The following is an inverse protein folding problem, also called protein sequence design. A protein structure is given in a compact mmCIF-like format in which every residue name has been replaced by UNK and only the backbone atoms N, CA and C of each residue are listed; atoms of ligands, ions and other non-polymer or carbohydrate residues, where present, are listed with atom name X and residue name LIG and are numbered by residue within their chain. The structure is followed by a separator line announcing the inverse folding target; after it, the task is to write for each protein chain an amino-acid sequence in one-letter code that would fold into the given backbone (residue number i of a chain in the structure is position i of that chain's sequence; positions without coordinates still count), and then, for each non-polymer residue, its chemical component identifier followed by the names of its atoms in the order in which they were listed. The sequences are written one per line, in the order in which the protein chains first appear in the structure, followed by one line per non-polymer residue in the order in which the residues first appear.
data_IF_055566019894
#
_entry.id   IF_055566019894
#
_cell.length_a   1.000
_cell.length_b   1.000
_cell.length_c   1.000
_cell.angle_alpha   90.00
_cell.angle_beta   90.00
_cell.angle_gamma   90.00
#
_symmetry.space_group_name_H-M   'P 1'
#
loop_
_entity.id
_entity.type
_entity.pdbx_description
1 polymer ?
#
# COMPACT_ATOMS: atom_id res chain seq x y z
N UNK A 1 -5.29 -31.53 -13.31
CA UNK A 1 -4.97 -31.46 -12.48
C UNK A 1 -5.82 -30.18 -12.02
N UNK A 2 -6.21 -30.25 -10.40
CA UNK A 2 -7.19 -29.27 -9.88
C UNK A 2 -6.37 -28.25 -9.65
N UNK A 3 -6.95 -27.02 -10.22
CA UNK A 3 -6.63 -25.74 -9.93
C UNK A 3 -6.87 -25.56 -8.60
N UNK A 4 -6.66 -25.35 -7.33
CA UNK A 4 -7.07 -24.87 -6.06
C UNK A 4 -7.72 -23.58 -6.47
N UNK A 5 -8.20 -23.52 -5.91
CA UNK A 5 -9.52 -22.06 -6.26
C UNK A 5 -8.82 -21.29 -5.59
N UNK A 6 -8.89 -19.69 -5.96
CA UNK A 6 -8.11 -18.29 -5.37
C UNK A 6 -9.37 -17.99 -4.73
N UNK A 7 -8.24 -18.25 -3.50
CA UNK A 7 -9.32 -17.75 -1.91
C UNK A 7 -8.57 -16.36 -1.48
N UNK A 8 -9.56 -15.34 -1.43
CA UNK A 8 -11.18 -15.45 -1.36
C UNK A 8 -11.97 -15.53 -2.75
N UNK A 9 -12.75 -15.98 -2.86
CA UNK A 9 -13.79 -15.84 -4.51
C UNK A 9 -14.65 -14.49 -4.18
N UNK A 10 -14.68 -13.96 -3.52
CA UNK A 10 -15.97 -13.01 -3.61
C UNK A 10 -15.31 -11.81 -3.64
N UNK A 11 -13.71 -11.78 -3.58
CA UNK A 11 -13.53 -9.94 -3.53
C UNK A 11 -13.24 -9.91 -5.31
N UNK A 12 -13.38 -9.11 -5.48
CA UNK A 12 -13.42 -8.73 -7.35
C UNK A 12 -12.11 -8.08 -7.23
N UNK A 13 -11.58 -7.48 -6.41
CA UNK A 13 -10.07 -6.71 -6.51
C UNK A 13 -8.90 -7.42 -5.56
N UNK A 14 -7.92 -7.18 -6.46
CA UNK A 14 -6.81 -8.19 -5.34
C UNK A 14 -5.17 -7.22 -5.75
N UNK A 15 -4.82 -6.88 -4.68
CA UNK A 15 -3.54 -6.36 -4.21
C UNK A 15 -2.39 -7.29 -4.22
N UNK A 16 -1.73 -7.05 -4.96
CA UNK A 16 -0.35 -8.24 -4.75
C UNK A 16 0.75 -7.53 -5.45
N UNK A 17 2.14 -8.26 -4.30
CA UNK A 17 3.77 -7.93 -4.67
C UNK A 17 3.85 -7.98 -6.46
N UNK A 18 4.18 -7.15 -7.00
CA UNK A 18 5.09 -6.97 -7.81
C UNK A 18 5.70 -8.43 -9.04
N UNK A 19 7.00 -8.28 -7.78
CA UNK A 19 7.86 -9.08 -8.03
C UNK A 19 7.64 -10.97 -7.98
N UNK A 20 7.26 -10.50 -6.50
CA UNK A 20 6.68 -11.90 -5.85
C UNK A 20 5.66 -12.53 -6.70
N UNK A 21 4.69 -12.40 -6.97
CA UNK A 21 3.84 -12.78 -8.00
C UNK A 21 4.00 -13.64 -9.30
N UNK A 22 4.34 -14.91 -9.52
CA UNK A 22 4.47 -14.88 -11.25
C UNK A 22 3.24 -14.28 -12.20
N UNK A 23 3.48 -14.46 -13.45
CA UNK A 23 2.63 -14.18 -14.68
C UNK A 23 1.14 -14.92 -14.31
N UNK A 24 1.74 -16.38 -13.99
CA UNK A 24 0.80 -17.61 -13.62
C UNK A 24 -0.25 -17.30 -12.62
N UNK A 25 0.09 -16.77 -11.80
CA UNK A 25 -0.67 -16.69 -10.44
C UNK A 25 -1.71 -14.91 -11.24
N UNK A 26 -1.01 -14.10 -12.20
CA UNK A 26 -1.94 -12.90 -12.36
C UNK A 26 -2.93 -13.33 -13.78
N UNK A 27 -2.36 -14.60 -14.37
CA UNK A 27 -3.13 -14.92 -15.06
C UNK A 27 -4.42 -15.70 -15.04
N UNK A 28 -4.20 -16.40 -13.58
CA UNK A 28 -4.99 -17.40 -12.78
C UNK A 28 -6.57 -16.43 -12.66
N UNK A 29 -5.64 -15.11 -11.90
CA UNK A 29 -6.62 -14.30 -10.97
C UNK A 29 -7.60 -13.64 -12.25
N UNK A 30 -7.22 -12.94 -13.45
CA UNK A 30 -7.33 -12.53 -14.51
C UNK A 30 -8.62 -13.39 -15.07
N UNK A 31 -7.95 -14.92 -15.67
CA UNK A 31 -9.09 -15.76 -15.92
C UNK A 31 -10.09 -16.23 -14.99
N UNK A 32 -10.47 -15.77 -13.89
CA UNK A 32 -11.47 -15.37 -13.08
C UNK A 32 -12.22 -14.39 -12.69
N UNK A 33 -11.81 -13.17 -13.93
CA UNK A 33 -12.52 -12.31 -13.53
C UNK A 33 -11.84 -10.64 -12.97
N UNK A 34 -11.09 -11.58 -12.32
CA UNK A 34 -10.60 -10.43 -11.22
C UNK A 34 -9.95 -9.05 -11.69
N UNK A 35 -9.86 -8.05 -10.90
CA UNK A 35 -8.68 -6.69 -10.70
C UNK A 35 -7.60 -7.00 -10.32
N UNK A 36 -7.01 -7.22 -10.63
CA UNK A 36 -5.32 -6.96 -10.31
C UNK A 36 -4.47 -5.47 -10.06
N UNK A 37 -4.04 -4.88 -8.99
CA UNK A 37 -3.66 -3.95 -8.78
C UNK A 37 -2.10 -4.89 -8.39
N UNK A 38 -1.25 -3.94 -8.86
CA UNK A 38 0.40 -4.71 -8.27
C UNK A 38 1.13 -3.70 -7.64
N UNK A 39 1.39 -3.80 -6.25
CA UNK A 39 2.22 -3.27 -5.09
C UNK A 39 3.75 -3.23 -5.62
N UNK A 40 4.10 -2.00 -5.72
CA UNK A 40 6.19 -2.08 -5.79
C UNK A 40 6.12 -0.74 -4.81
N UNK A 41 7.23 -0.99 -3.86
CA UNK A 41 7.39 0.77 -3.33
C UNK A 41 8.25 1.09 -4.79
N UNK A 42 7.66 2.46 -4.48
CA UNK A 42 8.52 3.11 -5.49
C UNK A 42 8.70 4.31 -5.33
N UNK A 43 9.30 4.97 -3.50
CA UNK A 43 9.41 5.96 -2.51
C UNK A 43 10.97 5.31 -1.60
N UNK A 44 10.97 3.90 -1.90
CA UNK A 44 12.06 3.61 -1.32
C UNK A 44 12.92 2.25 -2.25
N UNK A 45 13.97 2.02 -1.64
CA UNK A 45 14.80 0.82 -2.38
C UNK A 45 15.03 -0.31 -1.38
N UNK A 46 14.34 -1.42 -1.38
CA UNK A 46 14.16 -2.66 -1.25
C UNK A 46 15.95 -3.81 -1.56
N UNK A 47 16.65 -4.09 -0.26
CA UNK A 47 17.87 -4.28 -0.64
C UNK A 47 17.68 -6.03 -1.12
N UNK A 48 16.90 -6.53 -1.15
CA UNK A 48 16.20 -7.57 -1.48
C UNK A 48 15.51 -8.11 -3.03
N UNK A 49 15.34 -6.78 -2.97
CA UNK A 49 15.20 -6.65 -5.11
C UNK A 49 15.89 -7.19 -5.94
N UNK A 50 15.75 -7.80 -6.81
CA UNK A 50 16.81 -8.55 -8.02
C UNK A 50 17.51 -7.06 -8.55
N UNK A 51 16.59 -6.20 -8.19
CA UNK A 51 16.84 -4.80 -9.08
C UNK A 51 18.01 -3.97 -8.30
N UNK A 52 17.89 -4.00 -7.41
CA UNK A 52 18.43 -2.76 -6.06
C UNK A 52 19.86 -2.68 -6.34
N UNK A 53 20.61 -3.68 -6.93
CA UNK A 53 21.96 -3.14 -7.50
C UNK A 53 22.36 -1.71 -8.42
N UNK A 54 21.04 -1.56 -9.12
CA UNK A 54 20.81 -0.72 -10.14
C UNK A 54 20.36 1.12 -9.41
N UNK A 55 20.33 0.85 -8.33
CA UNK A 55 20.28 2.22 -7.71
C UNK A 55 21.41 2.60 -7.15
N UNK A 56 21.53 3.98 -7.80
CA UNK A 56 22.94 4.96 -7.63
C UNK A 56 22.84 5.25 -5.94
N UNK A 57 24.01 5.08 -5.71
CA UNK A 57 24.55 5.55 -4.21
C UNK A 57 23.83 6.86 -3.60
N UNK A 58 23.85 8.11 -5.00
CA UNK A 58 23.45 9.25 -4.62
C UNK A 58 21.72 9.54 -4.79
N UNK A 59 21.08 8.64 -5.02
CA UNK A 59 19.53 8.42 -5.18
C UNK A 59 19.20 7.62 -3.80
N UNK A 60 20.05 7.27 -2.64
CA UNK A 60 19.43 6.83 -1.58
C UNK A 60 20.05 7.28 -0.47
N UNK A 61 18.63 7.63 0.02
CA UNK A 61 18.73 8.69 1.28
C UNK A 61 18.97 7.54 2.61
N UNK A 62 18.28 7.76 3.73
CA UNK A 62 18.22 7.47 5.17
C UNK A 62 17.32 6.16 5.20
N UNK A 63 17.79 4.81 5.93
CA UNK A 63 17.10 3.65 6.08
C UNK A 63 15.59 4.57 7.00
N UNK A 64 14.82 3.69 6.53
CA UNK A 64 13.28 3.35 7.17
C UNK A 64 13.54 2.83 8.79
N UNK A 65 12.94 3.83 9.42
CA UNK A 65 12.75 3.59 11.37
C UNK A 65 12.37 1.94 10.82
N UNK A 66 11.45 2.00 10.74
CA UNK A 66 10.68 0.28 10.77
C UNK A 66 11.29 -0.59 9.78
N UNK A 67 12.17 -0.55 8.88
CA UNK A 67 12.34 -1.48 8.21
C UNK A 67 13.70 -1.62 7.49
N UNK A 68 14.95 -1.50 8.61
CA UNK A 68 15.95 -1.58 8.06
C UNK A 68 16.62 -1.86 6.87
N UNK A 69 16.34 -2.84 6.04
CA UNK A 69 16.55 -3.19 4.91
C UNK A 69 15.69 -2.14 3.70
N UNK A 70 15.50 -0.90 3.84
CA UNK A 70 15.07 -0.05 3.01
C UNK A 70 15.51 1.14 3.09
N UNK A 71 15.76 2.20 2.07
CA UNK A 71 15.94 3.47 1.80
C UNK A 71 15.34 3.60 1.14
N UNK A 72 14.85 5.40 1.64
CA UNK A 72 13.98 6.17 0.51
C UNK A 72 14.99 6.92 -0.27
N UNK A 73 14.16 7.07 -1.13
CA UNK A 73 14.76 7.37 -2.97
C UNK A 73 14.51 8.95 -3.17
N UNK A 74 15.69 9.44 -4.14
CA UNK A 74 15.41 10.52 -4.69
C UNK A 74 14.51 10.13 -6.13
N UNK A 75 13.41 10.57 -5.64
CA UNK A 75 11.75 10.82 -6.47
C UNK A 75 12.29 11.44 -7.50
N UNK A 76 12.75 12.85 -7.76
CA UNK A 76 13.08 13.75 -8.74
C UNK A 76 14.34 12.83 -9.38
N UNK A 77 14.97 12.02 -9.52
CA UNK A 77 16.04 11.77 -10.10
C UNK A 77 15.73 11.06 -11.74
N UNK A 78 16.28 11.01 -12.24
CA UNK A 78 15.88 10.89 -13.83
C UNK A 78 16.84 8.79 -14.05
N UNK A 79 17.56 8.48 -13.13
CA UNK A 79 17.55 7.10 -12.72
C UNK A 79 16.48 6.55 -11.84
N UNK A 80 16.13 7.04 -11.20
CA UNK A 80 14.78 6.36 -10.16
C UNK A 80 14.05 6.14 -11.20
N UNK A 81 13.24 7.47 -11.90
CA UNK A 81 12.14 7.47 -12.54
C UNK A 81 12.36 6.36 -14.07
N UNK A 82 13.52 6.37 -14.18
CA UNK A 82 13.99 5.38 -15.53
C UNK A 82 13.96 3.66 -14.95
N UNK A 83 14.42 3.46 -13.46
CA UNK A 83 14.09 2.57 -12.55
C UNK A 83 12.46 2.29 -12.41
N UNK A 84 11.74 2.86 -12.49
CA UNK A 84 10.38 2.41 -11.93
C UNK A 84 9.35 2.99 -13.41
N UNK A 85 10.08 3.38 -14.23
CA UNK A 85 9.58 2.83 -16.02
C UNK A 85 9.49 1.29 -15.84
N UNK A 86 10.55 0.89 -15.58
CA UNK A 86 10.45 -0.52 -15.64
C UNK A 86 9.97 -1.40 -14.84
N UNK A 87 9.87 -1.29 -13.61
CA UNK A 87 8.45 -1.79 -12.62
C UNK A 87 7.14 -1.69 -13.22
N UNK A 88 7.14 -0.45 -13.70
CA UNK A 88 5.67 -0.09 -14.11
C UNK A 88 5.31 -1.54 -15.56
N UNK A 89 6.39 -1.09 -16.52
CA UNK A 89 6.77 -1.80 -17.64
C UNK A 89 6.20 -3.52 -17.34
N UNK A 90 7.00 -3.98 -16.16
CA UNK A 90 6.74 -5.23 -15.56
C UNK A 90 5.47 -5.53 -14.94
N UNK A 91 4.66 -4.73 -14.43
CA UNK A 91 3.56 -4.58 -13.98
C UNK A 91 2.50 -4.81 -15.23
N UNK A 92 2.65 -3.82 -16.26
CA UNK A 92 2.27 -4.38 -17.39
C UNK A 92 2.21 -5.68 -18.08
N UNK A 93 3.35 -6.15 -18.78
CA UNK A 93 3.91 -7.27 -18.83
C UNK A 93 3.48 -8.56 -18.24
N UNK A 94 2.83 -8.21 -16.94
CA UNK A 94 2.71 -9.89 -16.07
C UNK A 94 1.01 -9.63 -16.13
N UNK A 95 0.18 -8.59 -16.35
CA UNK A 95 -1.01 -8.41 -16.86
C UNK A 95 -1.68 -7.48 -15.67
N UNK A 96 -1.16 -6.84 -14.87
CA UNK A 96 -1.45 -6.14 -14.13
C UNK A 96 -2.18 -4.98 -14.78
N UNK A 97 -3.55 -4.42 -13.94
CA UNK A 97 -4.89 -3.78 -14.71
C UNK A 97 -4.11 -2.35 -13.66
N UNK A 98 -3.77 -2.23 -12.99
CA UNK A 98 -2.96 -0.77 -11.82
C UNK A 98 -1.69 -1.27 -11.12
N UNK A 99 -1.60 -0.28 -10.19
CA UNK A 99 -0.33 0.03 -9.70
C UNK A 99 -0.55 0.75 -8.24
N UNK A 100 0.00 -0.25 -7.29
CA UNK A 100 0.30 0.58 -6.06
C UNK A 100 1.61 1.25 -5.69
N UNK A 101 2.14 2.32 -6.08
CA UNK A 101 3.00 2.64 -5.69
C UNK A 101 3.30 3.05 -4.42
N UNK A 102 4.00 2.62 -3.48
CA UNK A 102 3.77 2.64 -2.01
C UNK A 102 5.52 3.58 -1.56
N UNK A 103 5.12 4.27 -0.01
CA UNK A 103 6.14 4.84 0.41
C UNK A 103 6.46 6.18 -0.94
N UNK A 104 5.70 6.84 -1.85
CA UNK A 104 5.41 8.16 -1.99
C UNK A 104 5.57 9.35 -1.14
N UNK A 105 5.00 8.95 0.27
CA UNK A 105 5.21 10.02 1.16
C UNK A 105 6.65 10.30 2.06
N UNK A 106 7.97 10.17 1.20
CA UNK A 106 8.65 10.28 2.04
C UNK A 106 9.14 12.07 2.46
N UNK A 107 8.57 13.11 1.68
CA UNK A 107 8.53 14.26 2.12
C UNK A 107 7.85 14.54 3.78
N UNK A 108 7.16 13.39 4.40
CA UNK A 108 6.55 13.54 5.73
C UNK A 108 7.47 12.84 6.34
N UNK A 109 8.95 12.27 6.04
CA UNK A 109 9.81 11.43 7.03
C UNK A 109 11.34 12.07 6.86
N UNK A 110 11.72 11.25 8.15
CA UNK A 110 13.46 11.95 8.12
C UNK A 110 14.23 11.31 6.93
N UNK A 111 13.87 11.38 5.75
CA UNK A 111 14.18 10.81 4.62
C UNK A 111 15.95 10.96 4.54
N UNK A 112 16.74 12.51 4.35
CA UNK A 112 18.04 12.59 4.57
C UNK A 112 18.16 13.09 2.82
N UNK A 113 17.20 13.62 2.03
CA UNK A 113 17.09 13.84 0.46
C UNK A 113 16.94 15.33 0.47
N UNK A 114 15.98 16.17 1.55
CA UNK A 114 15.09 17.06 0.99
C UNK A 114 13.52 17.10 0.74
N UNK A 115 13.36 15.74 0.60
CA UNK A 115 12.06 15.82 -0.33
C UNK A 115 10.91 16.44 -0.05
N UNK A 116 10.38 17.40 -1.06
CA UNK A 116 8.73 18.27 -0.17
C UNK A 116 7.46 17.41 -1.00
N UNK A 117 6.87 17.85 -0.73
CA UNK A 117 4.57 17.48 -0.87
C UNK A 117 5.32 17.62 -2.59
N UNK A 118 5.01 18.79 -2.77
CA UNK A 118 5.75 19.41 -4.52
C UNK A 118 6.54 17.93 -5.66
N UNK A 119 7.67 17.18 -4.78
CA UNK A 119 8.45 16.32 -5.50
C UNK A 119 7.53 15.19 -5.46
N UNK A 120 6.48 14.69 -4.65
CA UNK A 120 5.47 13.59 -4.36
C UNK A 120 4.47 13.96 -5.81
N UNK A 121 4.07 15.11 -5.75
CA UNK A 121 2.80 15.68 -6.68
C UNK A 121 3.26 15.34 -7.68
N UNK A 122 4.76 15.55 -8.49
CA UNK A 122 4.98 15.44 -9.61
C UNK A 122 5.71 13.93 -10.04
N UNK A 123 5.81 13.44 -8.84
CA UNK A 123 6.34 12.23 -9.07
C UNK A 123 5.28 10.90 -9.13
N UNK A 124 4.27 11.24 -8.30
CA UNK A 124 3.24 10.45 -8.82
C UNK A 124 1.75 11.27 -10.13
N UNK A 125 2.14 12.25 -10.70
CA UNK A 125 1.80 12.50 -11.99
C UNK A 125 2.65 11.84 -13.32
N UNK A 126 3.86 12.37 -12.83
CA UNK A 126 4.77 11.39 -13.75
C UNK A 126 4.51 9.65 -14.36
N UNK A 127 4.41 8.87 -12.71
CA UNK A 127 4.22 7.44 -12.68
C UNK A 127 2.45 6.88 -13.14
N UNK A 128 1.88 8.12 -13.34
CA UNK A 128 0.43 8.30 -13.88
C UNK A 128 0.83 8.40 -15.38
N UNK A 129 1.20 9.19 -15.96
CA UNK A 129 1.63 9.27 -17.45
C UNK A 129 2.67 7.89 -18.07
N UNK A 130 3.26 7.63 -16.92
CA UNK A 130 3.97 6.23 -17.29
C UNK A 130 3.05 5.11 -17.60
N UNK A 131 2.19 4.46 -16.43
CA UNK A 131 0.99 3.89 -16.34
C UNK A 131 0.21 3.82 -17.42
N UNK A 132 -0.39 4.97 -17.80
CA UNK A 132 -1.23 4.75 -18.92
C UNK A 132 -1.04 4.76 -20.31
N UNK A 133 1.34 4.66 -20.42
CA UNK A 133 1.06 3.71 -21.64
C UNK A 133 0.69 2.60 -21.59
N UNK A 134 0.34 2.01 -20.81
CA UNK A 134 -0.02 0.73 -20.73
C UNK A 134 -1.28 -0.14 -20.28
N UNK A 135 -2.07 1.46 -20.62
CA UNK A 135 -3.65 1.15 -20.14
C UNK A 135 -4.05 1.00 -18.63
N UNK A 136 -3.16 1.58 -17.53
CA UNK A 136 -2.90 0.32 -16.02
C UNK A 136 -3.72 1.77 -15.18
N UNK A 137 -4.25 2.11 -14.31
CA UNK A 137 -4.82 3.00 -13.24
C UNK A 137 -3.67 3.01 -12.21
N UNK A 138 -3.49 3.79 -11.56
CA UNK A 138 -2.94 4.32 -10.52
C UNK A 138 -3.64 4.72 -9.11
N UNK A 139 -2.85 3.82 -7.82
CA UNK A 139 -3.66 4.72 -6.53
C UNK A 139 -2.73 5.29 -6.11
N UNK A 140 -2.75 6.35 -4.89
CA UNK A 140 -2.01 6.82 -4.29
C UNK A 140 -2.08 6.12 -2.44
N UNK A 141 -0.94 6.02 -1.97
CA UNK A 141 -0.83 4.98 -1.17
C UNK A 141 -0.16 6.37 0.48
N UNK A 142 -1.48 6.27 1.19
CA UNK A 142 -1.63 7.27 2.43
C UNK A 142 -1.31 8.23 1.87
N UNK A 143 -0.38 9.28 2.29
CA UNK A 143 -0.36 10.79 1.84
C UNK A 143 -1.39 12.01 1.55
N UNK A 144 -2.13 11.52 2.54
CA UNK A 144 -3.55 12.31 2.75
C UNK A 144 -3.67 13.82 2.26
N UNK A 145 -2.32 14.38 2.64
CA UNK A 145 -1.95 15.72 2.67
C UNK A 145 -1.93 16.56 1.07
N UNK A 146 -1.98 15.73 0.76
CA UNK A 146 -1.62 15.91 -1.38
C UNK A 146 -2.73 14.90 -1.48
N UNK A 147 -3.76 14.65 -1.31
CA UNK A 147 -4.62 14.02 -1.77
C UNK A 147 -5.35 14.61 -2.61
N UNK A 148 -5.81 15.63 -2.37
CA UNK A 148 -6.47 17.15 -3.49
C UNK A 148 -6.03 17.32 -4.70
N UNK A 149 -4.28 17.38 -4.67
CA UNK A 149 -3.91 17.83 -5.66
C UNK A 149 -3.71 16.68 -6.65
N UNK A 150 -3.86 15.46 -6.20
CA UNK A 150 -3.75 14.25 -7.28
C UNK A 150 -4.93 13.58 -7.34
N UNK A 151 -6.01 13.65 -6.42
CA UNK A 151 -7.35 13.26 -6.96
C UNK A 151 -7.82 13.50 -8.35
N UNK A 152 -7.34 14.42 -9.03
CA UNK A 152 -8.00 14.06 -10.68
C UNK A 152 -7.22 13.52 -11.48
N UNK A 153 -5.66 13.09 -10.93
CA UNK A 153 -5.16 12.20 -12.41
C UNK A 153 -5.04 10.85 -11.11
N UNK A 154 -5.35 10.50 -10.05
CA UNK A 154 -5.24 9.12 -9.32
C UNK A 154 -6.82 8.30 -9.47
N UNK A 155 -6.64 7.32 -9.62
CA UNK A 155 -7.99 6.72 -9.99
C UNK A 155 -8.87 6.17 -8.57
N UNK A 156 -7.90 5.93 -7.72
CA UNK A 156 -8.17 5.28 -6.49
C UNK A 156 -7.39 5.33 -5.45
N UNK A 157 -7.61 5.09 -3.91
CA UNK A 157 -6.73 5.03 -3.04
C UNK A 157 -5.98 3.82 -1.93
N UNK A 158 -5.44 3.85 -1.59
CA UNK A 158 -4.65 2.90 -0.79
C UNK A 158 -4.49 3.12 0.75
N UNK A 159 -4.67 3.00 1.91
CA UNK A 159 -4.88 3.90 3.17
C UNK A 159 -4.68 2.68 4.25
N UNK A 160 -3.55 3.53 4.87
CA UNK A 160 -3.51 1.73 5.99
C UNK A 160 -3.70 3.27 7.40
N UNK A 161 -4.74 2.53 8.29
CA UNK A 161 -4.85 2.86 9.47
C UNK A 161 -5.60 4.29 9.89
N UNK A 162 -6.28 4.73 8.64
CA UNK A 162 -7.03 6.19 8.94
C UNK A 162 -7.84 6.51 10.29
N UNK A 163 -8.68 5.16 10.40
CA UNK A 163 -9.50 4.83 11.56
C UNK A 163 -8.95 4.99 12.49
N UNK A 164 -7.59 4.26 13.17
CA UNK A 164 -6.80 4.90 14.00
C UNK A 164 -6.46 5.64 14.13
N UNK A 165 -5.97 6.72 13.40
CA UNK A 165 -5.35 8.02 13.27
C UNK A 165 -6.51 9.30 13.18
N UNK A 166 -7.95 8.50 13.14
CA UNK A 166 -8.99 9.97 12.80
C UNK A 166 -9.37 10.53 11.83
N UNK A 167 -8.48 9.81 10.86
CA UNK A 167 -7.97 10.61 9.22
C UNK A 167 -8.88 10.26 8.13
N UNK A 168 -10.30 9.52 8.45
CA UNK A 168 -10.51 8.56 7.05
C UNK A 168 -11.67 10.36 6.82
N UNK A 169 -12.08 10.76 6.86
CA UNK A 169 -12.62 12.29 6.52
C UNK A 169 -11.66 12.77 5.89
N UNK A 170 -10.64 12.63 5.42
CA UNK A 170 -10.06 13.39 4.16
C UNK A 170 -10.83 12.78 2.75
N UNK A 171 -10.48 11.61 2.73
CA UNK A 171 -11.74 10.34 1.62
C UNK A 171 -12.94 11.02 1.45
N UNK A 172 -13.56 11.96 2.06
CA UNK A 172 -15.02 12.09 1.35
C UNK A 172 -14.97 12.75 0.47
N UNK A 173 -14.71 13.83 -0.31
CA UNK A 173 -14.78 14.01 -1.38
C UNK A 173 -13.80 13.86 -2.66
N UNK A 174 -13.08 12.65 -2.46
CA UNK A 174 -12.67 11.36 -3.53
C UNK A 174 -14.15 10.49 -3.83
N UNK A 175 -14.28 9.87 -2.33
CA UNK A 175 -15.54 8.71 -2.35
C UNK A 175 -16.62 9.92 -3.32
N UNK A 176 -17.37 10.83 -2.87
CA UNK A 176 -18.28 11.68 -3.64
C UNK A 176 -17.87 11.61 -4.91
N UNK A 177 -16.34 11.58 -5.57
CA UNK A 177 -16.03 11.15 -6.92
C UNK A 177 -16.35 10.29 -7.64
N UNK A 178 -16.97 9.20 -6.95
CA UNK A 178 -17.00 7.53 -7.00
C UNK A 178 -15.40 7.30 -7.16
N UNK A 179 -14.73 7.46 -6.81
CA UNK A 179 -13.33 6.66 -6.45
C UNK A 179 -12.97 5.85 -4.88
N UNK A 180 -12.83 4.46 -5.69
CA UNK A 180 -12.22 3.76 -4.47
C UNK A 180 -11.41 4.03 -3.12
N UNK A 181 -11.63 3.87 -2.40
CA UNK A 181 -10.35 3.63 -1.38
C UNK A 181 -10.32 2.55 -0.62
N UNK A 182 -9.51 1.71 -0.57
CA UNK A 182 -8.96 0.23 -0.29
C UNK A 182 -8.21 0.79 0.99
N UNK A 183 -8.84 0.18 2.25
CA UNK A 183 -8.94 0.95 3.57
C UNK A 183 -8.44 -0.57 4.39
N UNK A 184 -6.97 -0.50 4.92
CA UNK A 184 -6.09 -1.27 5.83
C UNK A 184 -6.34 -0.88 7.30
N UNK A 185 -6.53 -1.93 8.10
CA UNK A 185 -6.61 -1.75 9.40
C UNK A 185 -5.88 -2.63 10.09
N UNK A 186 -4.55 -2.80 11.13
CA UNK A 186 -4.28 -3.48 11.88
C UNK A 186 -4.38 -3.42 13.87
N UNK A 187 -5.88 -4.02 13.53
CA UNK A 187 -5.93 -3.90 14.98
C UNK A 187 -5.68 -5.13 15.66
N UNK A 188 -4.82 -4.50 17.02
CA UNK A 188 -4.50 -5.50 18.28
C UNK A 188 -5.26 -6.22 19.13
N UNK A 189 -5.84 -7.13 19.58
CA UNK A 189 -5.55 -8.21 18.59
C UNK A 189 -6.27 -8.33 17.92
N UNK A 190 -6.43 -8.97 16.16
CA UNK A 190 -7.01 -9.70 15.11
C UNK A 190 -7.28 -10.55 15.27
N UNK A 191 -9.23 -10.19 15.51
CA UNK A 191 -9.97 -11.27 15.73
C UNK A 191 -11.21 -11.03 15.39
N UNK A 192 -12.21 -11.59 15.61
CA UNK A 192 -13.71 -11.27 15.24
C UNK A 192 -14.60 -10.04 15.70
N UNK A 193 -13.52 -9.63 16.90
CA UNK A 193 -13.92 -8.44 17.56
C UNK A 193 -13.74 -7.43 17.56
N UNK A 194 -12.80 -7.53 16.50
CA UNK A 194 -12.19 -6.24 15.59
C UNK A 194 -13.60 -5.08 15.04
N UNK A 195 -13.89 -6.19 14.76
CA UNK A 195 -15.45 -5.67 13.54
C UNK A 195 -16.13 -4.55 14.30
N UNK A 196 -16.01 -4.65 15.56
CA UNK A 196 -17.14 -3.89 16.60
C UNK A 196 -16.20 -2.76 17.01
N UNK A 197 -14.70 -2.29 16.32
CA UNK A 197 -14.22 -1.18 16.79
C UNK A 197 -14.41 0.42 15.61
N UNK A 198 -13.30 0.75 15.44
CA UNK A 198 -13.12 2.11 14.87
C UNK A 198 -12.28 1.30 13.71
N UNK A 199 -12.13 0.66 13.17
CA UNK A 199 -11.42 0.14 11.97
C UNK A 199 -12.96 -0.18 11.08
N UNK A 200 -13.97 -0.29 11.32
CA UNK A 200 -15.13 -0.74 10.57
C UNK A 200 -16.32 0.59 11.60
N UNK A 201 -16.46 1.26 12.59
CA UNK A 201 -17.50 1.87 12.78
C UNK A 201 -16.87 2.90 12.78
N UNK A 202 -15.59 3.72 12.89
CA UNK A 202 -14.96 4.58 12.92
C UNK A 202 -15.91 6.19 12.30
N UNK A 203 -16.00 7.23 12.93
CA UNK A 203 -15.55 8.15 12.07
C UNK A 203 -15.19 8.76 10.22
N UNK A 204 -15.79 8.77 9.32
CA UNK A 204 -15.46 8.98 7.93
C UNK A 204 -15.27 7.23 7.30
N UNK A 205 -15.31 6.28 7.94
CA UNK A 205 -15.21 4.96 7.66
C UNK A 205 -16.42 4.02 6.45
N UNK A 206 -17.71 4.66 6.39
CA UNK A 206 -18.61 4.56 5.82
C UNK A 206 -18.00 5.46 4.07
N UNK A 207 -18.14 4.47 3.40
CA UNK A 207 -18.05 4.40 1.67
C UNK A 207 -16.44 3.93 1.67
N UNK A 208 -15.43 3.22 2.74
CA UNK A 208 -13.93 2.66 2.88
C UNK A 208 -14.57 1.35 2.22
N UNK A 209 -13.60 1.00 1.59
CA UNK A 209 -13.55 -0.88 0.99
C UNK A 209 -12.28 -1.67 1.85
N UNK A 210 -12.80 -1.51 3.44
CA UNK A 210 -12.17 -1.82 4.72
C UNK A 210 -11.93 -3.69 4.88
N UNK A 211 -11.12 -3.64 5.22
CA UNK A 211 -10.08 -4.88 5.17
C UNK A 211 -9.44 -4.77 6.72
N UNK A 212 -9.49 -5.91 7.77
CA UNK A 212 -8.90 -5.95 8.91
C UNK A 212 -7.45 -6.94 8.59
N UNK A 213 -6.08 -6.62 8.86
CA UNK A 213 -5.23 -7.82 8.58
C UNK A 213 -4.09 -7.43 9.68
N UNK A 214 -2.79 -8.52 9.60
CA UNK A 214 -1.63 -8.10 10.46
C UNK A 214 -1.10 -7.39 9.75
N UNK A 215 0.09 -6.95 10.37
CA UNK A 215 1.10 -5.95 9.87
C UNK A 215 2.19 -6.81 8.76
N UNK A 216 1.75 -8.39 8.97
CA UNK A 216 2.59 -9.10 7.86
C UNK A 216 1.70 -8.91 6.50
N UNK A 217 0.46 -8.38 6.60
CA UNK A 217 -0.20 -8.98 5.22
C UNK A 217 -0.32 -10.36 5.19
N UNK A 218 -0.27 -11.25 5.69
CA UNK A 218 -0.43 -12.98 5.59
C UNK A 218 -2.10 -13.26 6.92
N UNK A 219 -2.36 -14.33 6.47
CA UNK A 219 -2.81 -15.31 7.20
C UNK A 219 -4.59 -14.91 7.16
N UNK A 220 -5.12 -14.65 8.60
CA UNK A 220 -6.10 -13.88 8.72
C UNK A 220 -6.57 -12.30 7.98
N UNK A 221 -7.80 -12.69 7.41
CA UNK A 221 -8.36 -11.35 7.13
C UNK A 221 -9.65 -11.15 7.27
N UNK A 222 -10.04 -10.18 8.21
CA UNK A 222 -11.58 -9.83 8.47
C UNK A 222 -12.06 -8.55 7.69
N UNK A 223 -13.26 -8.95 7.60
CA UNK A 223 -14.25 -8.06 6.82
C UNK A 223 -15.17 -7.36 7.69
N UNK A 224 -15.72 -5.99 7.81
CA UNK A 224 -16.62 -5.32 8.72
C UNK A 224 -17.94 -6.37 8.63
N UNK A 225 -18.73 -6.98 7.78
CA UNK A 225 -19.71 -8.20 7.83
C UNK A 225 -19.37 -8.94 8.44
N UNK A 226 -18.69 -8.96 9.30
CA UNK A 226 -18.13 -10.14 10.29
C UNK A 226 -17.27 -11.52 9.70
N UNK A 227 -17.42 -11.58 8.61
CA UNK A 227 -16.75 -12.27 7.48
C UNK A 227 -15.12 -12.03 7.77
N UNK A 228 -14.58 -13.46 7.39
CA UNK A 228 -13.20 -13.77 7.93
C UNK A 228 -12.65 -14.86 6.37
N UNK A 229 -11.40 -14.74 6.41
CA UNK A 229 -10.73 -15.62 5.24
C UNK A 229 -9.42 -15.57 5.66
N UNK A 230 -8.74 -16.70 5.76
CA UNK A 230 -7.42 -17.13 6.01
C UNK A 230 -6.74 -17.05 4.15
N UNK A 231 -5.80 -15.97 4.00
CA UNK A 231 -4.89 -16.02 3.03
C UNK A 231 -3.44 -16.17 3.01
N UNK A 232 -3.05 -17.43 3.71
CA UNK A 232 -1.34 -17.34 4.00
C UNK A 232 -0.74 -17.45 2.36
N UNK A 233 0.56 -16.65 3.01
CA UNK A 233 1.50 -16.67 1.43
C UNK A 233 1.60 -17.98 0.80
N UNK A 234 1.92 -18.22 -0.38
CA UNK A 234 2.23 -18.55 -1.38
C UNK A 234 3.66 -19.30 -0.81
N UNK A 235 3.61 -20.38 0.41
CA UNK A 235 5.04 -20.84 0.55
C UNK A 235 5.88 -20.70 1.69
N UNK A 236 5.97 -21.54 2.53
CA UNK A 236 6.29 -21.46 4.03
C UNK A 236 7.82 -21.27 4.50
N UNK A 237 8.58 -20.26 3.65
CA UNK A 237 9.76 -19.85 3.86
C UNK A 237 9.65 -18.36 4.01
N UNK A 238 10.56 -18.16 5.56
CA UNK A 238 10.27 -17.40 6.48
C UNK A 238 10.49 -15.63 6.25
N UNK A 239 10.08 -14.80 6.28
CA UNK A 239 9.86 -13.92 5.61
C UNK A 239 11.33 -13.17 5.90
N UNK A 240 12.43 -12.96 5.37
CA UNK A 240 13.70 -12.28 5.46
C UNK A 240 13.86 -10.19 5.84
N UNK A 241 12.41 -9.89 5.90
CA UNK A 241 12.22 -8.73 5.88
C UNK A 241 11.16 -8.58 6.54
N UNK A 242 10.74 -9.16 7.60
CA UNK A 242 10.07 -8.57 8.54
C UNK A 242 10.27 -6.97 9.09
N UNK A 243 9.23 -6.60 9.62
CA UNK A 243 9.28 -5.35 10.37
C UNK A 243 10.00 -5.17 11.74
N UNK A 244 10.65 -4.37 11.80
CA UNK A 244 11.48 -4.83 13.90
C UNK A 244 10.49 -4.59 14.62
N UNK A 245 10.56 -5.43 15.76
CA UNK A 245 10.24 -5.65 16.57
C UNK A 245 9.29 -4.30 17.35
N UNK A 246 10.11 -2.96 17.06
CA UNK A 246 9.10 -2.01 17.27
C UNK A 246 8.01 -1.62 16.40
N UNK A 247 8.11 -2.12 15.42
CA UNK A 247 7.17 -1.87 14.80
C UNK A 247 5.35 -1.53 15.04
N UNK A 248 5.09 -3.42 15.81
CA UNK A 248 3.93 -3.50 16.56
C UNK A 248 3.92 -2.58 17.93
N UNK A 249 5.12 -1.71 18.42
CA UNK A 249 5.05 -0.86 19.35
C UNK A 249 4.30 0.19 19.21
N UNK A 250 4.96 1.20 17.43
CA UNK A 250 4.70 2.48 17.19
C UNK A 250 3.33 2.23 16.82
N UNK A 251 2.47 1.15 16.13
CA UNK A 251 1.09 0.82 15.87
C UNK A 251 0.16 0.77 16.96
N UNK A 252 0.95 0.71 18.36
CA UNK A 252 0.70 0.20 19.43
C UNK A 252 0.19 1.90 20.20
N UNK A 253 1.24 2.46 20.50
CA UNK A 253 1.72 3.60 21.32
C UNK A 253 1.04 4.70 20.57
N UNK A 254 -0.19 4.84 19.45
CA UNK A 254 -0.99 6.28 19.58
C UNK A 254 -1.83 6.66 20.31
N UNK A 255 -1.76 6.42 21.44
CA UNK A 255 -2.95 6.55 22.46
C UNK A 255 -2.46 8.48 22.86
N UNK A 256 -3.85 9.15 22.24
CA UNK A 256 -3.78 10.79 22.29
C UNK A 256 -2.86 11.23 23.87
N UNK A 257 -2.27 11.49 23.40
CA UNK A 257 -1.91 13.15 24.43
C UNK A 257 -1.98 14.17 23.84
N UNK A 258 -2.46 14.87 24.31
CA UNK A 258 -3.22 16.11 23.61
C UNK A 258 -2.49 17.58 23.12
N UNK A 259 -1.32 17.13 22.78
CA UNK A 259 -0.32 17.85 22.05
C UNK A 259 -0.11 17.93 20.44
N UNK A 260 -0.59 19.72 20.29
CA UNK A 260 -0.43 19.51 18.50
C UNK A 260 -0.73 18.21 17.83
N UNK A 261 -1.83 18.21 17.53
CA UNK A 261 -2.55 17.61 16.72
C UNK A 261 -1.69 17.33 15.17
N UNK A 262 -1.46 18.41 14.80
CA UNK A 262 -0.62 18.80 13.17
C UNK A 262 0.79 18.50 12.96
N UNK A 263 1.57 18.30 14.20
CA UNK A 263 2.56 17.84 14.24
C UNK A 263 3.28 16.14 14.43
N UNK A 264 2.36 15.82 15.21
CA UNK A 264 2.95 14.42 15.80
C UNK A 264 2.07 13.33 14.94
N UNK A 265 1.14 12.98 14.23
CA UNK A 265 0.50 12.80 13.24
C UNK A 265 1.48 12.41 12.11
N UNK A 266 1.87 12.86 11.11
CA UNK A 266 2.60 13.26 9.99
C UNK A 266 3.86 12.18 10.32
N UNK A 267 4.54 11.81 11.43
CA UNK A 267 5.99 11.07 11.37
C UNK A 267 5.52 9.57 11.19
N UNK A 268 4.70 8.62 11.44
CA UNK A 268 4.50 7.63 11.54
C UNK A 268 3.92 6.60 11.22
N UNK A 269 3.94 6.49 9.67
CA UNK A 269 2.77 5.85 8.87
C UNK A 269 4.02 4.54 8.29
N UNK A 270 3.26 3.60 9.41
CA UNK A 270 3.89 2.21 9.19
C UNK A 270 3.27 1.42 7.83
N UNK A 271 4.14 1.43 6.57
CA UNK A 271 3.88 1.05 5.48
C UNK A 271 4.05 -0.95 5.68
N UNK A 272 3.00 -1.22 5.74
CA UNK A 272 2.43 -2.76 6.08
C UNK A 272 3.18 -3.44 4.36
N UNK A 273 3.87 -4.30 4.27
CA UNK A 273 4.44 -5.20 2.93
C UNK A 273 4.40 -6.49 3.35
N UNK A 274 3.83 -7.23 2.17
CA UNK A 274 4.46 -9.12 2.47
C UNK A 274 4.83 -9.07 1.27
N UNK A 275 5.58 -10.48 1.14
CA UNK A 275 6.29 -10.79 -0.54
C UNK A 275 4.86 -11.26 -1.23
N UNK A 276 3.44 -11.25 -0.87
CA UNK A 276 2.93 -11.90 -1.97
C UNK A 276 1.60 -11.12 -1.92
N UNK A 277 0.83 -10.75 -1.37
CA UNK A 277 -0.33 -10.36 -0.94
C UNK A 277 -1.07 -8.82 0.31
N UNK A 278 -1.21 -8.11 -0.77
CA UNK A 278 -1.53 -6.96 0.51
C UNK A 278 -2.64 -6.59 0.93
N UNK A 279 -3.50 -6.67 0.11
CA UNK A 279 -4.64 -6.45 0.21
C UNK A 279 -6.18 -7.31 -0.89
N UNK A 280 -7.21 -8.12 -0.55
CA UNK A 280 -8.30 -7.81 -0.96
C UNK A 280 -9.74 -7.52 -0.90
N UNK A 281 -10.33 -6.83 -1.85
CA UNK A 281 -11.80 -5.76 -1.39
C UNK A 281 -12.26 -6.26 -1.77
N UNK A 282 -14.00 -6.30 -1.13
CA UNK A 282 -15.03 -6.29 -1.80
C UNK A 282 -15.72 -5.03 -2.09
N UNK A 283 -16.08 -4.86 -3.00
CA UNK A 283 -17.29 -4.02 -3.32
C UNK A 283 -18.23 -3.50 -2.36
N UNK A 284 -18.52 -2.21 -1.63
CA UNK A 284 -19.52 -1.87 -0.98
C UNK A 284 -20.93 -1.61 -1.82
#
# INVERSE_FOLDING_TARGET
MSKIPISPIDVPVWDIDLFDNPVTTIGTLKAAGKIVICYFSAGTAEDWRDDYGSFAAADLGKVLPEWPNERWLRTGSQSIRTLMAKRIKLAADKGCDAIDPDNTDGYQNDNGLNLKNTDAIEYVRWMQQEAAKYDMRIGLKNSLDILSDVSPIIDFAVNEQCAQHGECQAYENFIALNKPVFHIEYPLPLNAQAVNGASCKGTGVAGLSTIMKDLQLNGMSYYCDGSYVDTPTLGDEFEPHSPNANANKLLASSTFEHENIYNVAKSHFVSAKTNKYIGWWRRM
#
